data_IF_135927446054
#
_entry.id   IF_135927446054
#
_cell.length_a   1.000
_cell.length_b   1.000
_cell.length_c   1.000
_cell.angle_alpha   90.00
_cell.angle_beta   90.00
_cell.angle_gamma   90.00
#
_symmetry.space_group_name_H-M   'P 1'
#
loop_
_entity.id
_entity.type
_entity.pdbx_description
1 polymer ?
#
# COMPACT_ATOMS: atom_id res chain seq x y z
N UNK A 1 -9.00 -14.42 -3.31
CA UNK A 1 -9.62 -13.88 -2.39
C UNK A 1 -9.72 -12.10 -2.95
N UNK A 2 -10.77 -11.81 -3.21
CA UNK A 2 -11.23 -10.34 -3.77
C UNK A 2 -10.76 -9.10 -2.81
N UNK A 3 -9.43 -8.76 -3.22
CA UNK A 3 -9.40 -6.97 -2.54
C UNK A 3 -10.30 -6.47 -3.14
N UNK A 4 -11.07 -5.57 -2.09
CA UNK A 4 -12.07 -4.84 -2.35
C UNK A 4 -11.08 -3.29 -2.35
N UNK A 5 -9.97 -3.06 -3.62
CA UNK A 5 -10.02 -1.62 -3.48
C UNK A 5 -10.95 -0.35 -3.89
N UNK A 6 -11.04 0.16 -2.96
CA UNK A 6 -12.08 1.20 -3.03
C UNK A 6 -11.01 2.58 -4.15
N UNK A 7 -11.34 2.80 -5.00
CA UNK A 7 -10.46 3.62 -6.05
C UNK A 7 -9.92 4.84 -5.95
N UNK A 8 -8.96 5.28 -6.31
CA UNK A 8 -8.03 6.01 -6.35
C UNK A 8 -9.01 7.52 -5.80
N UNK A 9 -8.93 8.22 -4.51
CA UNK A 9 -9.48 9.28 -4.33
C UNK A 9 -8.26 10.28 -3.96
N UNK A 10 -8.42 10.60 -5.08
CA UNK A 10 -7.25 11.80 -5.64
C UNK A 10 -7.06 13.32 -4.67
N UNK A 11 -7.54 12.99 -3.33
CA UNK A 11 -7.96 14.37 -2.40
C UNK A 11 -7.29 13.35 -1.02
N UNK A 12 -7.35 12.14 -0.67
CA UNK A 12 -6.60 11.73 0.62
C UNK A 12 -5.59 11.23 -0.45
N UNK A 13 -4.50 11.18 0.90
CA UNK A 13 -2.69 10.36 0.57
C UNK A 13 -2.87 9.48 -0.51
N UNK A 14 -2.12 8.93 -1.33
CA UNK A 14 -2.53 7.87 -2.08
C UNK A 14 -1.64 6.55 -1.41
N UNK A 15 -2.95 5.89 -1.06
CA UNK A 15 -2.64 4.83 0.04
C UNK A 15 -3.41 3.57 -0.15
N UNK A 16 -3.14 2.27 -0.10
CA UNK A 16 -3.33 1.21 -0.68
C UNK A 16 -3.86 1.02 1.26
N UNK A 17 -4.98 0.46 1.43
CA UNK A 17 -5.50 -0.10 2.80
C UNK A 17 -5.46 -1.35 2.84
N UNK A 18 -4.42 -2.43 3.16
CA UNK A 18 -4.00 -3.91 3.13
C UNK A 18 -4.52 -4.71 4.34
N UNK A 19 -5.35 -5.58 4.65
CA UNK A 19 -5.78 -6.87 5.69
C UNK A 19 -4.87 -8.27 5.19
N UNK A 20 -4.01 -8.32 5.76
CA UNK A 20 -3.37 -9.85 5.31
C UNK A 20 -3.47 -10.74 6.63
N UNK A 21 -3.81 -12.01 6.13
CA UNK A 21 -4.07 -13.34 6.92
C UNK A 21 -2.58 -14.51 6.41
N UNK A 22 -1.93 -14.34 7.60
CA UNK A 22 -0.57 -15.01 6.84
C UNK A 22 -0.91 -16.83 6.97
N UNK A 23 -1.85 -17.31 7.97
CA UNK A 23 -2.13 -18.58 7.33
C UNK A 23 -4.26 -18.56 7.97
N UNK A 24 -4.82 -19.36 7.89
CA UNK A 24 -6.29 -19.20 8.50
C UNK A 24 -6.60 -19.08 9.87
N UNK A 25 -5.57 -19.16 10.96
CA UNK A 25 -5.75 -18.75 12.05
C UNK A 25 -4.89 -17.99 12.60
N UNK A 26 -3.91 -17.35 12.15
CA UNK A 26 -2.75 -16.20 12.21
C UNK A 26 -3.48 -15.11 12.38
N UNK A 27 -2.26 -14.47 12.99
CA UNK A 27 -2.59 -13.01 13.45
C UNK A 27 -2.66 -11.87 12.27
N UNK A 28 -4.25 -11.16 11.91
CA UNK A 28 -4.29 -10.31 10.57
C UNK A 28 -3.10 -9.16 10.87
N UNK A 29 -2.69 -8.68 10.00
CA UNK A 29 -2.11 -7.47 9.96
C UNK A 29 -2.92 -6.48 9.12
N UNK A 30 -3.09 -5.50 9.46
CA UNK A 30 -3.63 -4.50 9.03
C UNK A 30 -2.81 -3.37 8.69
N UNK A 31 -2.29 -2.87 7.76
CA UNK A 31 -1.63 -2.27 7.15
C UNK A 31 -1.87 -1.07 6.27
N UNK A 32 -1.27 0.03 5.58
CA UNK A 32 -1.43 0.88 4.66
C UNK A 32 -0.17 1.13 3.80
N UNK A 33 -0.38 0.91 2.39
CA UNK A 33 1.11 1.48 2.06
C UNK A 33 1.09 2.52 0.98
N UNK A 34 2.29 3.17 1.29
CA UNK A 34 2.25 4.27 0.33
C UNK A 34 3.34 4.12 -0.89
N UNK A 35 2.42 5.41 -1.98
CA UNK A 35 3.41 6.05 -2.81
C UNK A 35 4.43 6.49 -2.82
N UNK A 36 5.67 6.20 -3.98
CA UNK A 36 7.04 6.83 -3.70
C UNK A 36 6.55 8.45 -4.00
N UNK A 37 7.56 9.29 -3.32
CA UNK A 37 7.49 10.42 -3.69
C UNK A 37 6.34 11.92 -3.92
N UNK A 38 5.36 11.26 -2.83
CA UNK A 38 4.05 11.88 -2.75
C UNK A 38 4.31 12.83 -2.01
N UNK A 39 4.07 14.15 -2.37
CA UNK A 39 4.24 15.19 -1.41
C UNK A 39 3.77 15.10 -0.19
N UNK A 40 2.26 14.22 0.17
CA UNK A 40 1.47 14.86 1.48
C UNK A 40 2.57 13.71 2.33
N UNK A 41 3.41 12.81 1.91
CA UNK A 41 3.89 11.82 2.90
C UNK A 41 4.91 12.44 3.67
N UNK A 42 5.17 13.74 3.47
CA UNK A 42 6.01 14.35 4.61
C UNK A 42 5.22 15.11 5.80
N UNK A 43 3.62 14.89 5.88
CA UNK A 43 2.98 15.84 6.48
C UNK A 43 2.15 14.38 7.24
N UNK A 44 1.63 13.44 6.93
CA UNK A 44 1.14 12.03 7.33
C UNK A 44 1.83 11.72 8.56
N UNK A 45 1.24 11.90 9.64
CA UNK A 45 1.90 11.56 10.98
C UNK A 45 1.86 10.04 10.65
N UNK A 46 1.25 8.98 10.16
CA UNK A 46 1.02 7.62 10.10
C UNK A 46 2.51 7.16 8.94
N UNK A 47 2.66 7.60 8.31
CA UNK A 47 3.81 7.68 7.22
C UNK A 47 4.84 6.73 7.48
N UNK A 48 5.54 5.90 7.48
CA UNK A 48 6.55 5.01 7.40
C UNK A 48 7.06 4.73 6.39
N UNK A 49 8.76 4.68 6.17
CA UNK A 49 9.05 4.67 4.78
C UNK A 49 8.98 3.18 4.39
N UNK A 50 8.89 2.09 5.22
CA UNK A 50 9.06 1.22 5.42
C UNK A 50 7.57 0.57 4.45
N UNK A 51 6.72 1.32 4.17
CA UNK A 51 5.31 0.72 3.88
C UNK A 51 5.31 1.71 2.09
N UNK A 52 6.22 2.05 1.75
CA UNK A 52 6.60 2.29 0.37
C UNK A 52 6.54 1.12 -0.73
N UNK A 53 5.72 1.55 -1.75
CA UNK A 53 5.48 0.80 -2.59
C UNK A 53 7.14 0.29 -3.73
N UNK A 54 7.33 -0.44 -4.45
CA UNK A 54 8.45 0.25 -5.35
C UNK A 54 7.73 0.23 -6.20
N UNK A 55 7.69 0.72 -7.58
CA UNK A 55 6.90 1.35 -8.34
C UNK A 55 7.84 1.15 -9.98
N UNK A 56 7.13 0.10 -10.83
CA UNK A 56 8.06 -0.15 -12.07
C UNK A 56 6.74 0.08 -12.91
N UNK A 57 7.46 -0.34 -14.28
CA UNK A 57 5.98 -0.21 -15.34
C UNK A 57 6.20 -1.35 -16.50
N UNK A 58 5.81 -1.52 -16.80
CA UNK A 58 5.29 -2.58 -17.79
C UNK A 58 4.27 -2.24 -19.26
N UNK A 59 4.36 -2.26 -20.12
CA UNK A 59 3.61 -1.72 -21.62
C UNK A 59 2.22 -0.90 -21.20
N UNK A 60 3.26 0.00 -20.41
CA UNK A 60 2.82 1.30 -20.26
C UNK A 60 1.75 1.67 -19.03
N UNK A 61 1.18 0.25 -18.11
CA UNK A 61 1.02 -0.32 -16.82
C UNK A 61 1.63 0.40 -15.84
N UNK A 62 1.57 1.09 -14.76
CA UNK A 62 2.40 1.29 -13.58
C UNK A 62 2.19 0.11 -12.40
N UNK A 63 3.15 -0.36 -12.22
CA UNK A 63 3.19 -1.45 -10.91
C UNK A 63 3.51 -1.20 -10.08
N UNK A 64 3.21 -1.74 -9.13
CA UNK A 64 3.77 -1.41 -7.67
C UNK A 64 4.14 -3.13 -7.17
N UNK A 65 4.78 -3.08 -6.31
CA UNK A 65 5.38 -4.16 -5.40
C UNK A 65 5.50 -3.61 -4.15
N UNK A 66 5.36 -4.73 -3.00
CA UNK A 66 6.08 -4.71 -1.98
C UNK A 66 5.76 -6.09 -1.86
N UNK A 67 6.73 -6.65 -0.44
CA UNK A 67 7.35 -7.88 0.35
C UNK A 67 6.62 -7.76 1.58
N UNK A 68 5.75 -8.45 1.77
CA UNK A 68 5.40 -8.73 3.45
C UNK A 68 6.09 -9.61 3.58
N UNK A 69 6.85 -9.49 5.07
CA UNK A 69 7.14 -10.08 6.10
C UNK A 69 6.24 -10.49 7.41
N UNK A 70 5.92 -11.83 7.43
CA UNK A 70 4.86 -11.88 8.50
C UNK A 70 5.03 -13.70 9.13
#
# INVERSE_FOLDING_TARGET
MKLASSGPDMNRSAIVDTAIFSRPDGRMLTTQLYFPDHPRNRSDRLFDPRLVLHMGSDRGLRIGRFDFVV
#
